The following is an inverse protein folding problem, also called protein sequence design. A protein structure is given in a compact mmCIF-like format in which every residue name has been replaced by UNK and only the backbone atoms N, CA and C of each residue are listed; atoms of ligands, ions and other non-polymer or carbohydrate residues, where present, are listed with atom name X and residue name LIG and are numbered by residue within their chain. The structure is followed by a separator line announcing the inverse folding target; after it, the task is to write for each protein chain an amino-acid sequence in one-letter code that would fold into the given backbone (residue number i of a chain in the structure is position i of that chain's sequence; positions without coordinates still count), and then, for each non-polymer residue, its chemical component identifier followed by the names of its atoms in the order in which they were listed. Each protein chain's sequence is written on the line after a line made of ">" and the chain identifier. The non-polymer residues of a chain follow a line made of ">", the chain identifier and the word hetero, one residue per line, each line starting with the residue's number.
data_IF_543232155157
#
_entry.id   IF_543232155157
#
_cell.length_a   1.000
_cell.length_b   1.000
_cell.length_c   1.000
_cell.angle_alpha   90.00
_cell.angle_beta   90.00
_cell.angle_gamma   90.00
#
_symmetry.space_group_name_H-M   'P 1'
#
loop_
_entity.id
_entity.type
_entity.pdbx_description
1 polymer ?
#
# COMPACT_ATOMS: atom_id res chain seq x y z
N UNK A 1 -8.91 -4.30 9.89
CA UNK A 1 -8.91 -3.08 9.08
C UNK A 1 -10.30 -2.77 8.23
N UNK A 2 -10.64 -1.15 8.29
CA UNK A 2 -11.38 -0.79 7.75
C UNK A 2 -10.64 -0.50 6.03
N UNK A 3 -11.34 -0.32 4.94
CA UNK A 3 -11.16 0.35 3.45
C UNK A 3 -10.56 1.30 3.84
N UNK A 4 -9.18 1.68 3.89
CA UNK A 4 -8.35 2.92 3.33
C UNK A 4 -8.77 4.10 2.18
N UNK A 5 -9.01 5.10 2.83
CA UNK A 5 -9.45 6.16 1.90
C UNK A 5 -8.23 7.31 1.61
N UNK A 6 -8.62 8.08 0.70
CA UNK A 6 -8.02 9.06 0.24
C UNK A 6 -7.59 9.74 1.33
N UNK A 7 -6.20 10.43 1.04
CA UNK A 7 -5.63 10.68 3.04
C UNK A 7 -5.69 9.73 3.89
N UNK A 8 -5.74 8.83 4.12
CA UNK A 8 -5.61 8.08 5.51
C UNK A 8 -4.18 8.11 5.25
N UNK A 9 -3.40 8.13 6.42
CA UNK A 9 -2.30 7.67 6.88
C UNK A 9 -2.17 5.97 7.20
N UNK A 10 -0.87 5.45 6.68
CA UNK A 10 -0.84 3.92 6.85
C UNK A 10 0.51 4.00 7.07
N UNK A 11 0.62 2.95 7.90
CA UNK A 11 2.36 2.31 7.73
C UNK A 11 2.64 0.94 6.90
N UNK A 12 3.44 1.38 6.60
CA UNK A 12 4.38 -0.15 5.57
C UNK A 12 5.54 -1.00 6.46
N UNK A 13 5.65 -1.80 6.63
CA UNK A 13 6.20 -2.67 7.19
C UNK A 13 6.75 -3.34 5.69
N UNK A 14 8.20 -3.73 5.53
CA UNK A 14 9.06 -4.64 4.65
C UNK A 14 10.26 -4.96 5.22
N UNK A 15 10.87 -6.24 4.77
CA UNK A 15 12.64 -6.02 5.09
C UNK A 15 12.59 -5.00 5.67
N UNK A 16 13.47 -3.77 5.22
CA UNK A 16 14.10 -2.33 5.48
C UNK A 16 13.63 -2.20 6.62
N UNK A 17 11.98 -2.39 7.76
CA UNK A 17 11.57 -1.81 8.62
C UNK A 17 10.30 -0.87 7.88
N UNK A 18 9.73 -0.19 9.14
CA UNK A 18 8.60 0.28 8.92
C UNK A 18 8.72 1.98 8.17
N UNK A 19 7.68 2.30 7.70
CA UNK A 19 7.72 3.37 6.50
C UNK A 19 6.31 4.18 6.62
N UNK A 20 6.01 5.60 7.06
CA UNK A 20 4.82 6.14 6.67
C UNK A 20 4.34 6.18 4.96
N UNK A 21 3.11 6.04 4.78
CA UNK A 21 2.38 6.22 3.98
C UNK A 21 1.02 6.97 3.50
N UNK A 22 0.87 7.42 2.62
CA UNK A 22 -0.42 8.65 2.42
C UNK A 22 -1.02 7.64 1.56
N UNK A 23 -2.34 7.48 1.51
CA UNK A 23 -3.53 6.79 0.68
C UNK A 23 -3.89 8.19 -0.09
N UNK A 24 -3.46 7.84 -1.48
CA UNK A 24 -3.76 8.96 -2.47
C UNK A 24 -5.02 8.27 -3.96
N UNK A 25 -5.11 7.30 -3.76
CA UNK A 25 -6.36 6.59 -4.80
C UNK A 25 -6.63 5.05 -4.45
N UNK A 26 -7.80 4.62 -4.58
CA UNK A 26 -8.11 3.35 -4.06
C UNK A 26 -8.94 3.01 -5.45
N UNK A 27 -8.30 1.62 -6.01
CA UNK A 27 -8.96 1.53 -6.95
C UNK A 27 -9.69 0.25 -7.17
N UNK A 28 -10.18 -0.57 -7.92
CA UNK A 28 -10.63 -1.95 -8.00
C UNK A 28 -9.66 -2.58 -8.92
N UNK A 29 -8.81 -3.65 -8.14
CA UNK A 29 -7.89 -4.65 -9.48
C UNK A 29 -8.67 -4.93 -10.12
N UNK A 30 -8.56 -4.82 -11.52
CA UNK A 30 -9.33 -6.00 -12.51
C UNK A 30 -8.73 -6.88 -12.43
N UNK A 31 -7.37 -7.51 -11.72
CA UNK A 31 -7.60 -8.79 -12.36
C UNK A 31 -8.17 -9.52 -11.26
N UNK A 32 -8.80 -9.32 -10.25
CA UNK A 32 -9.47 -10.04 -9.29
C UNK A 32 -10.78 -9.15 -8.81
N UNK A 33 -11.97 -10.10 -8.79
CA UNK A 33 -13.52 -10.01 -8.28
C UNK A 33 -13.21 -8.69 -6.84
N UNK A 34 -12.09 -9.71 -6.09
CA UNK A 34 -11.96 -9.38 -4.27
C UNK A 34 -10.62 -7.97 -3.81
N UNK A 35 -9.80 -8.01 -4.90
CA UNK A 35 -9.08 -7.57 -5.10
C UNK A 35 -8.96 -5.44 -5.35
N UNK A 36 -7.79 -5.17 -4.42
CA UNK A 36 -7.94 -3.59 -4.75
C UNK A 36 -6.78 -3.38 -5.24
N UNK A 37 -6.26 -2.09 -5.45
CA UNK A 37 -5.47 -1.21 -5.79
C UNK A 37 -4.97 -0.07 -4.59
N UNK A 38 -4.44 0.15 -4.21
CA UNK A 38 -3.93 0.86 -3.59
C UNK A 38 -2.56 2.00 -3.57
N UNK A 39 -2.99 2.83 -3.91
CA UNK A 39 -1.71 4.05 -4.54
C UNK A 39 -1.46 4.85 -3.28
N UNK A 40 -0.11 4.76 -2.73
CA UNK A 40 0.31 5.37 -1.41
C UNK A 40 1.58 6.19 -2.33
N UNK A 41 1.77 7.59 -1.53
CA UNK A 41 2.68 8.14 -1.69
C UNK A 41 3.98 7.72 -0.22
N UNK A 42 4.92 7.26 -0.49
CA UNK A 42 5.95 6.47 0.63
C UNK A 42 7.63 7.16 -0.18
N UNK A 43 8.03 7.44 1.23
CA UNK A 43 9.70 7.22 1.30
C UNK A 43 10.51 6.11 0.97
N UNK A 44 10.00 5.38 1.57
CA UNK A 44 10.39 3.57 1.64
C UNK A 44 11.02 3.33 0.31
N UNK A 45 12.07 2.17 0.66
CA UNK A 45 12.67 1.80 -1.14
C UNK A 45 11.94 0.62 -1.34
N UNK A 46 10.80 0.69 -1.77
CA UNK A 46 9.75 -0.55 -2.01
C UNK A 46 10.47 -0.42 -3.94
N UNK A 47 9.84 -1.89 -4.16
CA UNK A 47 10.45 -2.46 -5.01
C UNK A 47 9.58 -3.17 -5.97
N UNK A 48 9.16 -3.69 -7.03
CA UNK A 48 7.94 -3.70 -7.32
C UNK A 48 8.30 -5.54 -7.27
N UNK A 49 7.43 -6.13 -7.00
CA UNK A 49 7.22 -7.59 -6.85
C UNK A 49 7.22 -8.02 -5.25
N UNK A 50 7.59 -6.52 -4.57
CA UNK A 50 8.29 -6.91 -3.07
C UNK A 50 6.41 -6.97 -2.33
N UNK A 51 6.88 -8.23 -1.23
CA UNK A 51 5.64 -8.38 -0.37
C UNK A 51 6.00 -7.82 1.23
N UNK A 52 4.81 -7.09 1.39
CA UNK A 52 4.87 -6.28 2.26
C UNK A 52 3.57 -5.88 3.09
N UNK A 53 3.34 -5.41 4.56
CA UNK A 53 2.36 -5.37 5.60
C UNK A 53 2.01 -3.82 5.31
N UNK A 54 0.66 -3.89 4.80
CA UNK A 54 -0.30 -2.79 5.36
C UNK A 54 -0.38 -2.79 6.81
N UNK A 55 -0.08 -1.63 7.51
CA UNK A 55 -0.64 -1.49 8.92
C UNK A 55 -1.64 -0.59 8.74
N UNK A 56 -2.57 -0.84 9.61
CA UNK A 56 -3.85 0.07 9.89
C UNK A 56 -3.46 0.78 11.54
N UNK A 57 -4.31 1.77 11.34
CA UNK A 57 -4.30 2.42 12.88
C UNK A 57 -4.79 2.02 13.93
N UNK A 58 -5.73 0.88 13.98
CA UNK A 58 -6.04 0.03 14.79
C UNK A 58 -5.23 -1.41 14.95
N UNK A 59 -3.98 -1.38 14.45
CA UNK A 59 -2.68 -2.37 14.67
C UNK A 59 -2.73 -3.61 13.95
N UNK A 60 -4.11 -3.76 12.96
CA UNK A 60 -4.21 -4.80 11.99
C UNK A 60 -2.87 -4.47 10.60
N UNK A 61 -3.52 -5.96 10.46
CA UNK A 61 -2.16 -5.92 9.32
C UNK A 61 -2.49 -6.49 8.16
N UNK A 62 -2.09 -5.99 7.25
CA UNK A 62 -2.45 -6.92 5.63
C UNK A 62 -1.50 -6.86 4.97
N UNK A 63 -1.46 -8.11 4.05
CA UNK A 63 -0.61 -8.69 3.35
C UNK A 63 -0.74 -7.70 2.01
N UNK A 64 0.34 -7.28 1.26
CA UNK A 64 0.03 -6.58 0.24
C UNK A 64 1.66 -6.82 -0.88
N UNK A 65 0.95 -7.16 -1.97
CA UNK A 65 2.37 -7.25 -2.97
C UNK A 65 2.54 -5.83 -4.12
N UNK A 66 4.01 -5.27 -3.93
CA UNK A 66 4.00 -4.38 -4.84
C UNK A 66 4.19 -4.45 -5.80
N UNK A 67 2.96 -3.70 -6.85
CA UNK A 67 2.59 -3.92 -8.07
C UNK A 67 3.37 -2.97 -8.93
N UNK A 68 3.45 -1.63 -8.63
CA UNK A 68 4.60 -0.52 -9.45
C UNK A 68 5.24 0.41 -8.94
N UNK A 69 5.93 1.19 -8.75
CA UNK A 69 6.77 2.33 -7.83
C UNK A 69 7.31 3.16 -9.39
N UNK A 70 6.59 4.25 -9.03
CA UNK A 70 6.97 5.61 -9.54
C UNK A 70 7.62 6.52 -8.67
N UNK A 71 9.02 6.86 -9.25
CA UNK A 71 9.61 7.54 -8.64
C UNK A 71 9.81 8.89 -8.86
N UNK A 72 8.98 10.05 -8.35
CA UNK A 72 8.93 11.51 -8.62
C UNK A 72 10.03 12.16 -7.67
N UNK A 73 10.38 12.73 -7.42
CA UNK A 73 11.52 13.57 -6.26
C UNK A 73 11.94 12.69 -5.31
N UNK A 74 11.10 13.33 -4.02
CA UNK A 74 11.62 12.55 -2.68
C UNK A 74 10.71 11.41 -2.94
N UNK A 75 9.59 11.43 -2.60
CA UNK A 75 8.73 10.57 -2.90
C UNK A 75 8.23 9.68 -3.70
N UNK A 76 7.98 8.46 -3.71
CA UNK A 76 7.77 7.35 -4.92
C UNK A 76 5.87 7.48 -4.44
N UNK A 77 5.18 7.12 -5.23
CA UNK A 77 3.80 6.68 -6.00
C UNK A 77 4.22 5.34 -5.77
N UNK A 78 3.63 4.39 -5.09
CA UNK A 78 3.66 3.22 -4.89
C UNK A 78 2.21 2.30 -5.28
N UNK A 79 1.95 1.26 -5.90
CA UNK A 79 0.76 0.98 -5.87
C UNK A 79 0.76 -1.08 -5.38
N UNK A 80 -0.13 -0.85 -4.58
CA UNK A 80 0.16 -1.81 -3.56
C UNK A 80 -1.27 -2.99 -4.52
N UNK A 81 -1.04 -4.24 -4.35
CA UNK A 81 -2.21 -5.08 -4.83
C UNK A 81 -2.51 -5.33 -3.39
N UNK A 82 -3.86 -5.85 -2.88
CA UNK A 82 -4.38 -6.78 -1.94
C UNK A 82 -5.59 -6.87 -1.86
N UNK A 83 -6.23 -7.94 -1.07
CA UNK A 83 -7.46 -8.19 -0.42
C UNK A 83 -7.97 -8.26 0.39
N UNK A 84 -8.79 -7.64 1.19
CA UNK A 84 -9.19 -7.02 2.49
C UNK A 84 -10.43 -7.72 2.89
N UNK A 85 -9.84 -8.69 4.16
CA UNK A 85 -11.03 -9.77 4.93
C UNK A 85 -12.29 -8.78 4.77
N UNK A 86 -13.19 -9.44 4.62
CA UNK A 86 -14.47 -9.14 4.63
C UNK A 86 -14.75 -8.75 6.09
#
# INVERSE_FOLDING_TARGET
>A
MKMPKIDDKLRLRADFGETDAICVEVLKNPATEEGILLKVMTRGPFEQGQQIWIIGHDGSKIGAAVENVLTQTVDREVTLSTVLPA
#
